data_IF_356895892947
#
_entry.id   IF_356895892947
#
_cell.length_a   1.000
_cell.length_b   1.000
_cell.length_c   1.000
_cell.angle_alpha   90.00
_cell.angle_beta   90.00
_cell.angle_gamma   90.00
#
_symmetry.space_group_name_H-M   'P 1'
#
loop_
_entity.id
_entity.type
_entity.pdbx_description
1 polymer ?
#
# COMPACT_ATOMS: atom_id res chain seq x y z
N UNK A 1 -4.44 15.40 -41.47
CA UNK A 1 -3.86 14.91 -40.37
C UNK A 1 -4.63 14.35 -39.62
N UNK A 2 -4.03 12.76 -38.89
CA UNK A 2 -4.22 11.59 -38.43
C UNK A 2 -3.80 11.84 -36.66
N UNK A 3 -4.52 11.05 -35.64
CA UNK A 3 -3.80 10.79 -34.45
C UNK A 3 -3.56 12.10 -33.66
N UNK A 4 -5.05 12.33 -33.14
CA UNK A 4 -5.26 14.11 -32.28
C UNK A 4 -6.77 13.34 -31.04
N UNK A 5 -7.43 11.94 -31.38
CA UNK A 5 -8.60 11.11 -30.77
C UNK A 5 -7.88 9.33 -30.31
N UNK A 6 -6.82 9.21 -29.61
CA UNK A 6 -6.52 8.03 -28.79
C UNK A 6 -5.89 8.06 -27.68
N UNK A 7 -5.84 8.91 -27.02
CA UNK A 7 -5.41 9.50 -25.64
C UNK A 7 -6.26 10.31 -24.69
N UNK A 8 -6.62 9.79 -23.75
CA UNK A 8 -7.74 10.34 -22.77
C UNK A 8 -9.31 9.65 -23.01
N UNK A 9 -9.70 8.70 -23.90
CA UNK A 9 -10.68 8.31 -23.26
C UNK A 9 -10.72 6.98 -22.19
N UNK A 10 -11.84 7.59 -21.29
CA UNK A 10 -12.08 6.13 -19.71
C UNK A 10 -11.60 5.09 -20.43
N UNK A 11 -12.10 4.49 -21.55
CA UNK A 11 -11.94 2.87 -22.25
C UNK A 11 -10.71 2.57 -21.78
N UNK A 12 -9.44 3.68 -22.45
CA UNK A 12 -7.90 3.48 -22.54
C UNK A 12 -7.46 2.86 -21.11
N UNK A 13 -8.02 4.02 -19.57
CA UNK A 13 -7.70 3.65 -18.48
C UNK A 13 -8.40 2.48 -17.63
N UNK A 14 -9.35 2.14 -18.16
CA UNK A 14 -9.94 0.59 -17.75
C UNK A 14 -9.64 -0.44 -18.37
N UNK A 15 -8.82 -0.72 -19.49
CA UNK A 15 -8.87 -1.87 -20.46
C UNK A 15 -8.08 -2.96 -19.87
N UNK A 16 -7.57 -2.52 -18.37
CA UNK A 16 -6.45 -3.66 -17.54
C UNK A 16 -7.03 -3.90 -16.16
N UNK A 17 -8.54 -3.82 -15.65
CA UNK A 17 -9.02 -4.08 -14.94
C UNK A 17 -9.52 -5.28 -15.17
N UNK A 18 -9.33 -6.36 -14.63
CA UNK A 18 -10.22 -7.42 -13.88
C UNK A 18 -11.19 -7.09 -13.26
N UNK A 19 -12.61 -6.78 -13.74
CA UNK A 19 -13.95 -5.96 -13.21
C UNK A 19 -13.96 -7.46 -11.89
N UNK A 20 -13.98 -8.26 -11.75
CA UNK A 20 -13.93 -9.34 -10.22
C UNK A 20 -13.03 -8.57 -9.35
N UNK A 21 -12.34 -7.75 -8.93
CA UNK A 21 -11.73 -7.58 -7.72
C UNK A 21 -11.12 -5.78 -8.04
N UNK A 22 -11.49 -4.96 -8.62
CA UNK A 22 -11.25 -3.51 -8.13
C UNK A 22 -11.46 -3.50 -6.85
N UNK A 23 -9.69 -3.57 -6.22
CA UNK A 23 -9.88 -3.79 -4.60
C UNK A 23 -9.63 -2.19 -4.71
N UNK A 24 -10.63 -1.81 -3.42
CA UNK A 24 -10.38 -0.17 -2.62
C UNK A 24 -9.10 0.02 -2.66
N UNK A 25 -9.11 1.55 -2.67
CA UNK A 25 -7.34 2.46 -2.19
C UNK A 25 -7.58 2.53 -0.76
N UNK A 26 -6.84 1.66 -0.42
CA UNK A 26 -6.78 1.78 1.34
C UNK A 26 -5.86 3.16 2.05
N UNK A 27 -6.39 4.37 2.27
CA UNK A 27 -5.53 5.63 2.77
C UNK A 27 -5.36 5.51 4.26
N UNK A 28 -4.12 6.27 4.42
CA UNK A 28 -3.48 6.42 5.74
C UNK A 28 -2.34 7.19 5.80
N UNK A 29 -2.53 8.50 7.19
CA UNK A 29 -1.55 9.06 7.05
C UNK A 29 -0.83 9.20 8.44
N UNK A 30 0.30 9.21 8.90
CA UNK A 30 0.92 9.29 9.84
C UNK A 30 2.09 11.11 9.97
N UNK A 31 1.86 12.10 11.23
CA UNK A 31 2.13 13.32 10.54
C UNK A 31 3.23 12.90 12.27
N UNK A 32 4.50 13.59 11.99
CA UNK A 32 6.09 12.93 13.03
C UNK A 32 6.42 14.53 12.76
N UNK A 33 7.61 14.67 13.50
CA UNK A 33 8.34 15.32 13.80
C UNK A 33 9.32 15.82 11.85
N UNK A 34 9.33 15.16 10.88
CA UNK A 34 9.38 15.28 9.70
C UNK A 34 8.39 15.25 8.79
N UNK A 35 7.27 15.94 9.27
CA UNK A 35 6.00 15.89 8.33
C UNK A 35 5.17 15.04 8.61
N UNK A 36 4.24 15.66 7.48
CA UNK A 36 3.13 14.19 7.01
C UNK A 36 3.68 13.04 6.09
N UNK A 37 2.85 12.26 5.92
CA UNK A 37 3.54 10.77 5.23
C UNK A 37 2.25 10.27 5.42
N UNK A 38 1.75 10.32 3.95
CA UNK A 38 0.46 9.82 3.22
C UNK A 38 1.11 8.26 2.45
N UNK A 39 -0.13 7.40 2.69
CA UNK A 39 0.18 6.76 1.79
C UNK A 39 -1.45 4.97 1.34
N UNK A 40 -1.07 5.39 0.32
CA UNK A 40 -2.49 4.89 -0.56
C UNK A 40 -1.96 3.27 -0.97
N UNK A 41 -2.30 2.37 -0.73
CA UNK A 41 -2.54 0.87 -1.13
C UNK A 41 -3.46 0.28 -2.05
N UNK A 42 -3.11 -0.77 -2.66
CA UNK A 42 -4.23 -1.19 -3.69
C UNK A 42 -3.11 -2.69 -3.07
N UNK A 43 -4.30 -3.49 -2.73
CA UNK A 43 -4.41 -4.86 -2.49
C UNK A 43 -4.68 -5.84 -3.31
N UNK A 44 -4.03 -7.11 -3.98
CA UNK A 44 -4.78 -7.75 -4.66
C UNK A 44 -4.00 -9.64 -3.84
N UNK A 45 -5.00 -10.53 -5.00
CA UNK A 45 -4.93 -11.71 -4.42
C UNK A 45 -6.58 -12.14 -3.53
N UNK A 46 -6.41 -13.49 -3.54
CA UNK A 46 -7.84 -14.21 -2.90
C UNK A 46 -8.12 -13.48 -1.31
N UNK A 47 -7.35 -12.87 -0.39
CA UNK A 47 -6.99 -12.76 0.91
C UNK A 47 -6.81 -10.93 0.85
N UNK A 48 -6.54 -10.48 0.08
CA UNK A 48 -6.09 -9.34 -0.23
C UNK A 48 -5.16 -8.84 0.71
N UNK A 49 -4.06 -9.86 0.65
CA UNK A 49 -3.17 -9.67 1.67
C UNK A 49 -1.44 -9.42 1.25
N UNK A 50 -1.73 -8.82 -0.44
CA UNK A 50 -0.71 -8.74 -1.13
C UNK A 50 -0.75 -7.42 -2.00
N UNK A 51 0.29 -6.27 -1.60
CA UNK A 51 0.34 -4.88 -2.28
C UNK A 51 0.47 -4.81 -3.65
N UNK A 52 -0.50 -4.93 -4.09
CA UNK A 52 -0.60 -4.45 -6.31
C UNK A 52 0.01 -3.12 -6.65
N UNK A 53 -0.22 -2.01 -5.84
CA UNK A 53 0.30 -0.98 -6.07
C UNK A 53 0.40 -0.15 -4.55
N UNK A 54 1.33 0.95 -4.29
CA UNK A 54 1.89 1.53 -3.20
C UNK A 54 2.33 2.94 -3.83
N UNK A 55 1.51 3.82 -3.65
CA UNK A 55 1.95 5.46 -3.77
C UNK A 55 2.69 6.29 -2.47
N UNK A 56 3.35 6.63 -1.75
CA UNK A 56 3.97 7.54 -0.77
C UNK A 56 3.93 8.83 -1.11
N UNK A 57 3.08 9.43 -0.34
CA UNK A 57 3.45 11.27 -0.95
C UNK A 57 3.36 12.02 0.65
N UNK A 58 3.52 13.24 0.67
CA UNK A 58 4.03 13.83 2.02
C UNK A 58 4.61 15.34 1.50
N UNK A 59 5.04 16.17 2.56
CA UNK A 59 5.96 17.06 2.78
C UNK A 59 7.25 16.20 3.56
N UNK A 60 8.02 15.41 3.93
CA UNK A 60 8.85 14.43 3.98
C UNK A 60 9.96 15.54 3.53
N UNK A 61 11.39 15.63 3.83
CA UNK A 61 12.57 15.58 2.81
C UNK A 61 13.47 14.38 2.52
N UNK A 62 13.39 13.62 1.58
CA UNK A 62 14.32 12.87 1.54
C UNK A 62 15.24 12.70 0.45
N UNK A 63 16.79 12.47 1.04
CA UNK A 63 18.04 12.52 -0.63
C UNK A 63 18.33 11.56 -0.73
N UNK A 64 18.31 10.26 -1.78
CA UNK A 64 17.94 11.48 -2.86
C UNK A 64 16.15 10.98 -3.26
N UNK A 65 16.31 12.20 -4.01
CA UNK A 65 14.21 12.41 -4.26
C UNK A 65 13.65 11.00 -5.21
N UNK A 66 14.63 10.04 -6.03
CA UNK A 66 14.27 8.97 -6.32
C UNK A 66 14.01 7.76 -5.18
N UNK A 67 14.17 8.06 -4.06
CA UNK A 67 14.24 7.15 -2.62
C UNK A 67 12.84 6.32 -2.54
N UNK A 68 11.95 7.49 -2.52
CA UNK A 68 10.56 7.45 -2.26
C UNK A 68 10.10 6.27 -3.71
N UNK A 69 10.12 6.65 -4.84
CA UNK A 69 10.28 5.99 -5.91
C UNK A 69 10.78 4.44 -6.20
N UNK A 70 12.37 4.04 -5.49
CA UNK A 70 12.43 2.90 -5.46
C UNK A 70 12.32 2.27 -4.24
N UNK A 71 11.48 2.65 -3.04
CA UNK A 71 10.67 2.66 -2.05
C UNK A 71 9.62 1.52 -2.30
N UNK A 72 8.71 2.17 -3.16
CA UNK A 72 7.51 2.05 -3.72
C UNK A 72 7.67 1.06 -4.58
N UNK A 73 8.61 0.72 -5.94
CA UNK A 73 8.62 -0.22 -6.24
C UNK A 73 9.08 -1.32 -5.55
N UNK A 74 10.00 -1.35 -4.87
CA UNK A 74 10.58 -2.48 -3.55
C UNK A 74 9.17 -3.11 -3.15
N UNK A 75 8.31 -2.33 -2.58
CA UNK A 75 7.42 -2.93 -1.78
C UNK A 75 6.16 -3.22 -2.44
N UNK A 76 6.34 -3.27 -4.07
CA UNK A 76 5.24 -4.07 -5.12
C UNK A 76 5.21 -5.05 -4.90
N UNK A 77 4.51 -5.95 -4.94
CA UNK A 77 3.97 -7.30 -4.46
C UNK A 77 4.75 -8.36 -3.55
N UNK A 78 4.67 -7.47 -2.09
CA UNK A 78 4.77 -8.25 -0.87
C UNK A 78 3.89 -8.36 -0.62
N UNK A 79 3.81 -9.70 0.43
CA UNK A 79 3.02 -9.63 1.50
C UNK A 79 2.92 -8.63 2.58
N UNK A 80 1.72 -7.97 3.16
CA UNK A 80 1.55 -7.37 3.86
C UNK A 80 2.04 -7.32 5.25
N UNK A 81 2.27 -8.85 5.55
CA UNK A 81 3.41 -9.02 6.63
C UNK A 81 4.80 -8.91 6.54
N UNK A 82 5.56 -8.35 4.95
CA UNK A 82 6.63 -8.31 5.40
C UNK A 82 6.84 -6.69 5.02
N UNK A 83 6.00 -6.28 4.88
CA UNK A 83 5.93 -4.54 4.65
C UNK A 83 7.13 -3.67 5.23
N UNK A 84 6.88 -3.95 7.09
CA UNK A 84 7.33 -3.31 7.42
C UNK A 84 9.18 -3.66 8.03
N UNK A 85 8.75 -5.24 7.87
CA UNK A 85 10.77 -5.52 7.55
C UNK A 85 11.44 -5.12 6.46
N UNK A 86 10.83 -4.85 5.39
CA UNK A 86 11.12 -4.34 4.17
C UNK A 86 11.68 -2.92 4.06
N UNK A 87 10.71 -2.05 4.66
CA UNK A 87 11.03 -0.87 5.29
C UNK A 87 12.28 -0.61 5.38
N UNK A 88 12.21 -0.98 6.85
CA UNK A 88 13.47 -1.52 7.76
C UNK A 88 14.58 -1.26 7.08
N UNK A 89 14.51 -2.42 6.23
CA UNK A 89 15.45 -2.96 5.74
C UNK A 89 16.03 -1.96 4.42
N UNK A 90 15.04 -1.59 3.57
CA UNK A 90 15.28 -0.43 2.89
C UNK A 90 16.14 0.78 2.83
N UNK A 91 15.45 1.17 4.08
CA UNK A 91 16.33 2.66 4.44
C UNK A 91 17.34 2.33 5.16
N UNK A 92 18.11 1.31 6.00
CA UNK A 92 19.03 0.28 6.59
C UNK A 92 20.32 0.28 5.15
N UNK A 93 19.54 -0.24 4.07
CA UNK A 93 20.74 -0.22 3.12
C UNK A 93 20.86 0.82 1.64
N UNK A 94 19.90 1.80 2.30
CA UNK A 94 20.00 2.81 1.51
C UNK A 94 20.75 3.55 1.74
N UNK A 95 22.30 4.46 1.14
CA UNK A 95 22.70 5.58 1.54
C UNK A 95 21.50 6.88 1.46
N UNK A 96 21.02 7.00 1.98
CA UNK A 96 19.92 7.65 1.83
C UNK A 96 19.57 8.82 3.24
N UNK A 97 19.97 10.14 2.67
CA UNK A 97 19.53 11.09 3.74
C UNK A 97 18.01 11.31 4.31
N UNK A 98 17.47 10.99 5.29
CA UNK A 98 16.58 11.36 5.86
C UNK A 98 16.54 12.49 6.74
N UNK A 99 16.06 13.60 6.78
CA UNK A 99 16.35 14.95 7.41
C UNK A 99 16.10 14.78 8.47
N UNK A 100 14.65 14.42 8.57
CA UNK A 100 14.02 14.69 9.93
C UNK A 100 12.66 13.68 10.14
N UNK A 101 12.41 12.42 8.83
CA UNK A 101 11.65 11.83 9.45
C UNK A 101 12.17 10.40 9.16
N UNK A 102 11.54 9.54 10.20
CA UNK A 102 12.13 8.02 10.60
C UNK A 102 11.60 6.95 9.40
N UNK A 103 12.49 5.78 9.44
CA UNK A 103 11.84 4.68 8.54
C UNK A 103 10.15 4.59 9.08
N UNK A 104 10.58 4.36 10.50
CA UNK A 104 8.60 4.33 11.40
C UNK A 104 7.65 4.99 11.16
N UNK A 105 8.13 6.44 10.58
CA UNK A 105 6.81 7.48 10.14
C UNK A 105 6.21 6.91 9.17
N UNK A 106 6.79 5.82 7.48
CA UNK A 106 6.36 5.47 6.95
C UNK A 106 5.91 4.40 7.37
N UNK A 107 6.52 3.34 8.51
CA UNK A 107 5.58 2.12 8.53
C UNK A 107 4.46 2.86 9.04
N UNK A 108 4.34 3.63 10.47
CA UNK A 108 3.27 4.18 10.65
C UNK A 108 1.83 4.77 9.73
N UNK A 109 2.55 5.39 8.48
CA UNK A 109 1.52 5.66 7.52
C UNK A 109 0.57 4.23 6.58
N UNK A 110 1.41 3.52 6.30
CA UNK A 110 1.26 2.42 5.79
C UNK A 110 0.35 1.49 6.48
N UNK A 111 1.18 1.25 7.86
CA UNK A 111 -0.39 0.51 8.63
C UNK A 111 -1.93 1.52 8.90
N UNK A 112 -1.65 2.56 8.74
CA UNK A 112 -3.14 3.30 9.04
C UNK A 112 -3.96 3.26 7.86
N UNK A 113 -2.89 2.94 7.16
CA UNK A 113 -3.28 3.06 5.35
C UNK A 113 -4.61 1.61 5.03
N UNK A 114 -3.81 0.35 5.22
CA UNK A 114 -3.96 -1.03 5.56
C UNK A 114 -4.78 -1.63 6.76
N UNK A 115 -6.07 -1.95 6.07
CA UNK A 115 -7.15 -2.78 7.19
C UNK A 115 -6.36 -3.76 7.98
N UNK A 116 -6.23 -3.47 9.36
CA UNK A 116 -6.03 -4.36 10.08
C UNK A 116 -6.75 -5.46 10.32
N UNK A 117 -6.35 -6.78 9.73
CA UNK A 117 -6.69 -7.73 9.27
C UNK A 117 -6.47 -8.26 11.17
N UNK A 118 -8.12 -8.33 11.89
CA UNK A 118 -8.25 -8.71 12.84
C UNK A 118 -8.16 -10.46 12.31
N UNK A 119 -7.56 -11.14 13.58
CA UNK A 119 -7.50 -12.94 13.33
C UNK A 119 -8.50 -13.22 13.81
N UNK A 120 -9.07 -13.78 11.86
CA UNK A 120 -10.11 -14.18 11.48
C UNK A 120 -11.00 -14.92 12.73
N UNK A 121 -12.02 -13.96 13.35
CA UNK A 121 -12.78 -14.17 14.76
C UNK A 121 -13.58 -15.57 13.80
N UNK A 122 -13.31 -16.56 15.16
CA UNK A 122 -13.94 -17.93 15.03
C UNK A 122 -15.76 -17.64 15.33
N UNK A 123 -15.75 -17.14 13.91
CA UNK A 123 -17.73 -17.16 14.29
C UNK A 123 -18.28 -18.27 14.23
N UNK A 124 -18.04 -19.21 15.17
CA UNK A 124 -19.01 -20.12 16.03
C UNK A 124 -20.05 -20.77 14.99
N UNK A 125 -19.77 -21.65 14.52
CA UNK A 125 -20.40 -22.24 13.71
C UNK A 125 -20.79 -23.27 14.97
N UNK A 126 -21.91 -23.08 15.84
CA UNK A 126 -22.93 -23.81 16.44
C UNK A 126 -23.40 -24.96 15.35
N UNK A 127 -22.98 -26.10 15.39
CA UNK A 127 -24.27 -26.90 14.59
C UNK A 127 -25.09 -27.28 15.57
N UNK A 128 -26.49 -26.65 13.95
CA UNK A 128 -27.92 -27.34 14.94
C UNK A 128 -27.69 -28.77 14.69
N UNK A 129 -27.62 -29.47 15.83
CA UNK A 129 -27.92 -30.96 16.10
C UNK A 129 -27.88 -31.27 17.64
N UNK A 130 -29.48 -31.28 17.42
CA UNK A 130 -30.37 -32.25 18.48
C UNK A 130 -32.15 -32.85 17.86
N UNK A 131 -32.62 -33.06 16.88
CA UNK A 131 -32.88 -34.73 17.08
C UNK A 131 -34.64 -34.25 17.74
N UNK A 132 -35.09 -34.47 16.79
CA UNK A 132 -36.89 -35.18 17.05
C UNK A 132 -36.88 -36.51 17.42
#
# INVERSE_FOLDING_TARGET
EIFAEEIGTDEFVYSIDDPRSASEVCSGSHTGAGGTINAHVRLEGPRQNRVREIVITGDFFVTPPRTVLDLEAALRGLELAEVEERVLRFFNEAEVGLLTAAPADFIAAIREAVPQMEPASAKNWKVSGKAG
#
